data_IF_674788517902
#
_entry.id   IF_674788517902
#
_cell.length_a   1.000
_cell.length_b   1.000
_cell.length_c   1.000
_cell.angle_alpha   90.00
_cell.angle_beta   90.00
_cell.angle_gamma   90.00
#
_symmetry.space_group_name_H-M   'P 1'
#
loop_
_entity.id
_entity.type
_entity.pdbx_description
1 polymer ?
#
# COMPACT_ATOMS: atom_id res chain seq x y z
N UNK A 1 -5.34 3.76 3.67
CA UNK A 1 -5.10 2.61 2.86
C UNK A 1 -6.04 1.15 2.58
N UNK A 2 -7.33 1.20 3.47
CA UNK A 2 -8.81 0.64 3.20
C UNK A 2 -9.76 1.53 2.46
N UNK A 3 -9.55 2.68 2.56
CA UNK A 3 -10.60 3.25 1.77
C UNK A 3 -9.64 3.29 -0.22
N UNK A 4 -9.01 3.27 0.27
CA UNK A 4 -7.95 2.86 -1.27
C UNK A 4 -8.47 1.75 -2.17
N UNK A 5 -8.61 0.59 -1.02
CA UNK A 5 -8.98 -0.54 -1.34
C UNK A 5 -10.13 -0.97 -1.86
N UNK A 6 -10.83 -0.14 -1.06
CA UNK A 6 -12.58 -0.07 -1.46
C UNK A 6 -12.94 0.59 -3.05
N UNK A 7 -11.89 1.53 -2.45
CA UNK A 7 -12.37 2.56 -4.10
C UNK A 7 -11.76 1.65 -5.05
N UNK A 8 -11.13 0.88 -5.73
CA UNK A 8 -10.55 -0.04 -6.28
C UNK A 8 -11.10 -1.44 -6.74
N UNK A 9 -12.15 -1.98 -5.64
CA UNK A 9 -12.46 -3.11 -5.48
C UNK A 9 -11.25 -4.20 -5.06
N UNK A 10 -10.17 -3.91 -4.45
CA UNK A 10 -8.80 -4.95 -4.03
C UNK A 10 -9.10 -4.66 -2.57
N UNK A 11 -8.53 -5.96 -1.91
CA UNK A 11 -8.53 -6.87 -0.76
C UNK A 11 -6.69 -6.22 -0.59
N UNK A 12 -6.97 -5.92 0.21
CA UNK A 12 -5.29 -5.58 1.48
C UNK A 12 -4.77 -6.64 1.22
N UNK A 13 -5.02 -7.44 1.15
CA UNK A 13 -4.01 -8.98 1.56
C UNK A 13 -3.58 -8.85 -0.48
N UNK A 14 -4.11 -8.10 -1.31
CA UNK A 14 -3.49 -8.48 -2.72
C UNK A 14 -2.85 -7.60 -3.01
N UNK A 15 -2.67 -6.20 -2.08
CA UNK A 15 -1.58 -5.26 -2.82
C UNK A 15 -0.67 -4.66 -1.36
N UNK A 16 0.28 -4.37 -1.73
CA UNK A 16 1.13 -3.74 -0.67
C UNK A 16 1.37 -2.82 -1.03
N UNK A 17 1.83 -1.53 0.06
CA UNK A 17 2.02 -0.31 0.06
C UNK A 17 3.31 0.02 0.31
N UNK A 18 4.09 0.93 -0.28
CA UNK A 18 5.46 1.03 -0.26
C UNK A 18 5.79 2.37 -0.19
N UNK A 19 6.78 2.87 0.51
CA UNK A 19 6.76 4.40 0.81
C UNK A 19 8.55 4.55 0.63
N UNK A 20 8.91 4.93 -0.06
CA UNK A 20 10.44 4.58 -0.23
C UNK A 20 11.23 3.75 -0.83
N UNK A 21 10.59 2.74 -0.96
CA UNK A 21 10.51 1.68 -1.34
C UNK A 21 10.63 0.41 0.21
N UNK A 22 10.43 1.25 1.34
CA UNK A 22 10.15 0.53 2.64
C UNK A 22 8.72 -0.19 2.44
N UNK A 23 8.44 -1.43 3.21
CA UNK A 23 6.80 -2.12 3.21
C UNK A 23 6.55 -0.83 4.51
N UNK A 24 5.35 -0.31 4.02
CA UNK A 24 4.53 0.16 5.12
C UNK A 24 3.22 -0.88 5.82
N UNK A 25 3.17 -1.14 7.34
CA UNK A 25 2.68 -1.85 7.78
C UNK A 25 0.99 -1.16 7.94
N UNK A 26 0.02 -1.70 8.89
CA UNK A 26 -1.15 -1.02 9.39
C UNK A 26 -0.55 -0.24 10.51
N UNK A 27 0.32 -0.79 11.33
CA UNK A 27 0.94 -0.34 12.68
C UNK A 27 1.64 1.01 12.32
N UNK A 28 2.21 1.00 11.39
CA UNK A 28 3.36 2.36 11.34
C UNK A 28 2.24 3.67 11.31
N UNK A 29 3.58 4.85 11.63
CA UNK A 29 2.56 5.57 11.57
C UNK A 29 3.23 6.73 10.20
N UNK A 30 2.93 7.79 10.04
CA UNK A 30 3.54 8.91 8.93
C UNK A 30 4.72 9.40 9.93
N UNK A 31 4.75 9.26 11.11
CA UNK A 31 5.94 10.59 11.53
C UNK A 31 7.06 9.05 11.66
N UNK A 32 6.46 7.89 12.22
CA UNK A 32 8.19 7.16 12.23
C UNK A 32 8.49 6.68 10.21
N UNK A 33 7.58 6.91 9.68
CA UNK A 33 8.07 6.83 8.13
C UNK A 33 8.85 8.34 7.58
N UNK A 34 9.33 9.14 8.38
CA UNK A 34 9.20 10.33 8.23
C UNK A 34 8.76 11.05 6.88
N UNK A 35 7.23 11.01 7.03
CA UNK A 35 6.16 11.04 5.42
C UNK A 35 6.03 12.41 5.83
N UNK A 36 6.16 13.64 4.61
CA UNK A 36 5.67 14.66 4.63
C UNK A 36 4.39 15.05 4.09
N UNK A 37 3.87 16.39 3.78
CA UNK A 37 2.73 16.68 2.80
C UNK A 37 3.30 16.38 1.84
N UNK A 38 2.27 16.07 0.83
CA UNK A 38 2.82 15.34 -0.95
C UNK A 38 3.69 14.69 -1.34
N UNK A 39 4.48 13.89 -0.33
CA UNK A 39 4.96 12.51 -0.17
C UNK A 39 3.36 11.46 -0.83
N UNK A 40 4.16 10.70 -1.93
CA UNK A 40 3.41 9.81 -2.40
C UNK A 40 3.94 7.97 -2.43
N UNK A 41 2.94 7.21 -1.80
CA UNK A 41 2.79 6.14 -1.53
C UNK A 41 2.27 4.59 -2.85
N UNK A 42 4.07 4.40 -3.09
CA UNK A 42 3.85 3.16 -4.23
C UNK A 42 2.60 2.01 -3.93
N UNK A 43 2.03 1.81 -4.68
CA UNK A 43 1.12 0.64 -5.09
C UNK A 43 1.18 -0.22 -5.56
N UNK A 44 1.87 -1.47 -5.15
CA UNK A 44 2.11 -3.03 -5.53
C UNK A 44 1.02 -3.75 -5.70
N UNK A 45 0.62 -3.95 -6.93
CA UNK A 45 -0.68 -5.39 -6.68
C UNK A 45 0.04 -6.62 -6.61
N UNK A 46 -0.04 -7.35 -5.53
CA UNK A 46 0.48 -8.16 -5.12
C UNK A 46 -0.46 -9.60 -6.45
N UNK A 47 0.46 -9.74 -7.25
CA UNK A 47 -0.92 -10.65 -8.85
C UNK A 47 -0.88 -12.36 -7.71
N UNK A 48 -1.88 -12.28 -7.60
CA UNK A 48 -2.34 -13.69 -7.31
C UNK A 48 -2.84 -14.04 -8.41
N UNK A 49 -2.59 -13.93 -9.45
CA UNK A 49 -3.29 -14.89 -10.80
C UNK A 49 -2.29 -14.80 -12.09
N UNK A 50 -2.12 -16.15 -12.03
CA UNK A 50 -1.98 -16.68 -13.71
C UNK A 50 -2.09 -17.93 -12.66
N UNK A 51 -3.00 -18.98 -12.92
CA UNK A 51 -3.82 -20.02 -13.24
C UNK A 51 -4.60 -20.10 -14.49
N UNK A 52 -3.92 -20.10 -15.32
CA UNK A 52 -4.46 -21.15 -16.70
C UNK A 52 -5.39 -20.26 -17.37
#
# INVERSE_FOLDING_TARGET
>A
MKAYCERQGLSMRQIRFRFDGQLINETDTPAQLEMEAEDTIDVFQQQTGGSF
#
